data_IF_707368567600
#
_entry.id   IF_707368567600
#
_cell.length_a   1.000
_cell.length_b   1.000
_cell.length_c   1.000
_cell.angle_alpha   90.00
_cell.angle_beta   90.00
_cell.angle_gamma   90.00
#
_symmetry.space_group_name_H-M   'P 1'
#
loop_
_entity.id
_entity.type
_entity.pdbx_description
1 polymer ?
#
# COMPACT_ATOMS: atom_id res chain seq x y z
N UNK A 1 -21.20 13.97 40.58
CA UNK A 1 -20.21 14.28 39.69
C UNK A 1 -19.59 12.65 38.84
N UNK A 2 -20.20 12.56 37.58
CA UNK A 2 -19.63 11.34 36.93
C UNK A 2 -17.81 11.86 36.77
N UNK A 3 -17.24 10.81 36.73
CA UNK A 3 -15.94 10.77 36.45
C UNK A 3 -15.84 10.47 34.60
N UNK A 4 -16.74 10.80 34.11
CA UNK A 4 -16.83 10.78 32.57
C UNK A 4 -15.70 10.65 31.86
N UNK A 5 -14.19 11.24 31.93
CA UNK A 5 -12.98 11.24 31.48
C UNK A 5 -11.79 10.74 32.32
N UNK A 6 -11.91 9.88 33.22
CA UNK A 6 -10.89 9.78 34.25
C UNK A 6 -10.25 8.68 33.53
N UNK A 7 -8.76 8.80 33.45
CA UNK A 7 -7.71 7.79 33.29
C UNK A 7 -6.72 6.92 34.31
N UNK A 8 -7.18 5.87 34.41
CA UNK A 8 -5.78 5.55 34.75
C UNK A 8 -4.18 4.67 34.34
N UNK A 9 -2.95 4.88 34.43
CA UNK A 9 -2.02 4.60 33.89
C UNK A 9 -1.85 3.07 34.52
N UNK A 10 -1.23 2.09 34.15
CA UNK A 10 -1.14 0.73 34.21
C UNK A 10 -0.07 0.98 35.60
N UNK A 11 1.16 1.61 35.55
CA UNK A 11 1.78 2.03 36.71
C UNK A 11 1.09 2.56 37.90
N UNK A 12 0.32 3.34 37.90
CA UNK A 12 -0.92 3.71 39.27
C UNK A 12 -1.65 2.63 39.59
N UNK A 13 -2.34 1.70 38.65
CA UNK A 13 -2.97 0.38 39.23
C UNK A 13 -1.78 -0.28 39.86
N UNK A 14 -0.65 -0.95 39.53
CA UNK A 14 0.47 -1.35 40.13
C UNK A 14 0.68 -0.79 41.39
N UNK A 15 0.95 0.35 41.68
CA UNK A 15 1.87 1.07 42.78
C UNK A 15 0.59 1.00 43.92
N UNK A 16 -0.56 1.17 43.32
CA UNK A 16 -1.89 1.40 44.08
C UNK A 16 -2.11 -0.45 44.82
N UNK A 17 -1.37 -1.23 44.14
CA UNK A 17 -1.61 -2.46 44.80
C UNK A 17 -3.27 -3.51 43.81
N UNK A 18 -3.77 -2.34 43.05
CA UNK A 18 -4.71 -2.95 42.35
C UNK A 18 -4.56 -4.43 41.51
N UNK A 19 -3.23 -3.95 41.26
CA UNK A 19 -2.82 -5.28 40.11
C UNK A 19 -1.64 -5.67 40.36
N UNK A 20 -1.00 -6.51 40.09
CA UNK A 20 0.14 -7.20 39.95
C UNK A 20 0.88 -7.18 38.92
N UNK A 21 2.38 -6.75 38.65
CA UNK A 21 2.86 -7.37 37.69
C UNK A 21 2.78 -9.07 37.18
N UNK A 22 2.66 -9.78 36.71
CA UNK A 22 2.28 -11.08 36.42
C UNK A 22 4.28 -11.50 36.24
N UNK A 23 4.40 -12.95 36.91
CA UNK A 23 5.71 -12.78 37.56
C UNK A 23 6.56 -13.50 36.05
N UNK A 24 6.09 -13.36 34.79
CA UNK A 24 6.80 -13.52 33.65
C UNK A 24 6.67 -12.75 33.07
N UNK A 25 6.79 -11.41 33.54
CA UNK A 25 6.56 -9.57 32.94
C UNK A 25 7.83 -9.68 33.73
N UNK A 26 9.18 -9.42 33.22
CA UNK A 26 10.02 -8.90 33.73
C UNK A 26 9.90 -7.48 33.69
N UNK A 27 11.13 -6.51 34.57
CA UNK A 27 10.99 -5.48 34.71
C UNK A 27 10.98 -4.68 33.35
N UNK A 28 12.10 -4.52 32.40
CA UNK A 28 12.12 -4.38 31.31
C UNK A 28 10.70 -4.40 30.40
N UNK A 29 10.30 -5.43 30.63
CA UNK A 29 8.70 -5.51 29.65
C UNK A 29 7.83 -4.36 30.37
N UNK A 30 7.42 -4.60 31.42
CA UNK A 30 6.65 -4.11 32.25
C UNK A 30 6.85 -2.12 31.88
N UNK A 31 7.90 -1.73 32.01
CA UNK A 31 8.54 -0.37 31.60
C UNK A 31 8.28 0.29 30.65
N UNK A 32 8.09 -0.49 29.39
CA UNK A 32 7.90 -0.14 28.41
C UNK A 32 6.19 -0.66 27.71
N UNK A 33 5.56 -0.71 28.91
CA UNK A 33 3.90 -0.66 28.61
C UNK A 33 3.06 0.34 29.78
N UNK A 34 3.99 0.32 31.38
CA UNK A 34 3.86 1.22 32.30
C UNK A 34 2.80 2.78 32.06
N UNK A 35 3.26 2.87 31.06
CA UNK A 35 2.65 4.48 30.85
C UNK A 35 1.09 4.44 29.83
N UNK A 36 0.61 3.05 29.28
CA UNK A 36 -0.10 2.76 29.22
C UNK A 36 -1.64 3.45 29.67
N UNK A 37 -3.11 3.76 29.31
CA UNK A 37 -3.99 4.64 30.29
C UNK A 37 -4.93 3.24 30.03
N UNK A 38 -6.00 3.23 30.51
CA UNK A 38 -7.32 2.96 30.84
C UNK A 38 -8.38 3.88 31.10
N UNK A 39 -9.46 3.57 30.51
CA UNK A 39 -10.65 4.78 31.20
C UNK A 39 -10.92 3.44 32.35
N UNK A 40 -11.55 4.52 33.37
CA UNK A 40 -11.25 4.42 35.02
C UNK A 40 -12.74 3.19 34.67
N UNK A 41 -13.91 3.29 34.54
CA UNK A 41 -14.81 2.98 33.81
C UNK A 41 -13.96 1.25 33.54
N UNK A 42 -13.06 1.22 32.67
CA UNK A 42 -12.92 -0.38 32.21
C UNK A 42 -11.83 -0.93 33.29
N UNK A 43 -11.43 -0.56 33.60
CA UNK A 43 -10.84 -0.78 35.22
C UNK A 43 -11.38 -1.22 36.08
N UNK A 44 -12.64 -0.33 36.36
CA UNK A 44 -13.39 -1.24 37.28
C UNK A 44 -13.96 -2.36 37.73
N UNK A 45 -14.23 -2.24 35.91
CA UNK A 45 -14.96 -4.15 35.78
C UNK A 45 -14.04 -4.96 35.25
N UNK A 46 -12.49 -4.55 35.28
CA UNK A 46 -11.46 -5.49 35.09
C UNK A 46 -10.93 -5.64 36.76
N UNK A 47 -10.68 -4.93 37.46
CA UNK A 47 -10.27 -5.26 39.36
C UNK A 47 -11.28 -6.25 39.71
N UNK A 48 -12.43 -6.52 39.41
CA UNK A 48 -12.83 -7.85 40.13
C UNK A 48 -12.47 -9.45 39.42
N UNK A 49 -11.77 -8.77 38.29
CA UNK A 49 -11.58 -10.66 38.05
C UNK A 49 -10.13 -9.96 37.27
N UNK A 50 -9.60 -9.40 37.23
CA UNK A 50 -8.09 -9.21 36.80
C UNK A 50 -7.12 -9.06 37.82
N UNK A 51 -6.36 -9.77 38.34
CA UNK A 51 -5.21 -9.48 39.50
C UNK A 51 -4.02 -9.39 38.93
N UNK A 52 -3.47 -9.32 37.75
CA UNK A 52 -2.16 -9.47 36.87
C UNK A 52 -1.96 -8.76 35.67
N UNK A 53 -1.18 -7.87 35.47
CA UNK A 53 -1.06 -7.55 34.15
C UNK A 53 0.31 -8.04 33.63
N UNK A 54 0.75 -8.09 32.67
CA UNK A 54 2.14 -8.53 31.99
C UNK A 54 1.45 -8.06 30.23
N UNK A 55 2.66 -8.89 29.53
CA UNK A 55 2.94 -9.19 28.55
C UNK A 55 3.08 -10.37 27.73
N UNK A 56 2.46 -10.64 26.23
CA UNK A 56 2.26 -11.68 25.53
C UNK A 56 3.94 -12.16 24.79
N UNK A 57 3.79 -13.04 24.27
CA UNK A 57 5.39 -13.97 24.01
C UNK A 57 5.21 -13.41 22.75
N UNK A 58 4.77 -12.62 21.61
CA UNK A 58 4.76 -12.03 20.64
C UNK A 58 5.10 -11.05 20.88
N UNK A 59 4.64 -9.92 22.04
CA UNK A 59 5.36 -8.76 22.53
C UNK A 59 6.70 -8.89 22.52
N UNK A 60 6.95 -9.89 23.58
CA UNK A 60 8.70 -10.16 23.43
C UNK A 60 9.22 -10.44 22.51
N UNK A 61 8.92 -11.43 21.46
CA UNK A 61 9.27 -11.98 20.21
C UNK A 61 9.48 -10.20 19.51
N UNK A 62 8.70 -8.89 19.11
CA UNK A 62 8.27 -8.12 18.63
C UNK A 62 9.84 -7.47 18.94
N UNK A 63 9.87 -7.19 20.46
CA UNK A 63 10.50 -6.15 20.96
C UNK A 63 12.25 -6.93 21.26
N UNK A 64 12.74 -8.20 21.18
CA UNK A 64 13.81 -8.66 20.90
C UNK A 64 14.30 -8.46 19.39
N UNK A 65 12.97 -8.25 18.40
CA UNK A 65 13.51 -8.11 16.71
C UNK A 65 13.97 -6.88 16.83
N UNK A 66 13.15 -5.98 17.30
CA UNK A 66 13.42 -4.50 16.77
C UNK A 66 14.17 -3.51 17.51
N UNK A 67 14.85 -4.03 18.78
CA UNK A 67 15.71 -3.80 19.47
C UNK A 67 15.24 -2.16 19.65
N UNK A 68 14.09 -1.66 20.20
CA UNK A 68 13.75 -0.31 20.06
C UNK A 68 14.38 0.37 21.38
N UNK A 69 14.77 1.77 21.65
CA UNK A 69 14.88 2.67 23.06
C UNK A 69 14.39 1.80 24.44
N UNK A 70 14.56 1.43 25.70
CA UNK A 70 14.25 1.22 27.12
C UNK A 70 13.06 2.08 26.99
N UNK A 71 11.89 1.33 27.48
CA UNK A 71 10.68 1.93 27.77
C UNK A 71 10.05 2.12 26.38
N UNK A 72 10.03 1.90 25.55
CA UNK A 72 9.51 1.69 24.29
C UNK A 72 9.23 0.97 23.10
N UNK A 73 7.95 1.17 22.93
CA UNK A 73 7.78 -0.06 21.74
C UNK A 73 7.79 0.26 20.53
N UNK A 74 8.04 -0.65 19.39
CA UNK A 74 8.26 -0.37 18.00
C UNK A 74 6.85 0.43 17.50
N UNK A 75 7.52 1.17 16.49
CA UNK A 75 6.29 2.32 15.24
C UNK A 75 6.03 0.79 14.74
N UNK A 76 4.84 0.99 13.89
CA UNK A 76 3.74 0.07 12.98
C UNK A 76 2.98 -0.78 13.59
N UNK A 77 2.88 -0.86 15.32
CA UNK A 77 2.48 -1.75 16.19
C UNK A 77 1.37 -1.19 16.92
N UNK A 78 0.32 -1.42 16.95
CA UNK A 78 -0.82 -1.07 18.37
C UNK A 78 -0.66 -1.99 18.94
N UNK A 79 -0.96 -1.61 20.05
CA UNK A 79 -1.42 -2.19 21.84
C UNK A 79 -2.90 -2.96 21.50
N UNK A 80 -2.94 -4.42 21.99
CA UNK A 80 -4.07 -4.82 22.44
C UNK A 80 -3.90 -5.66 23.67
N UNK A 81 -5.15 -5.57 24.15
CA UNK A 81 -5.05 -6.09 25.45
C UNK A 81 -6.14 -7.96 25.42
N UNK A 82 -5.47 -8.80 25.71
CA UNK A 82 -5.67 -9.94 25.79
C UNK A 82 -5.83 -10.60 27.51
N UNK A 83 -6.94 -11.20 27.21
CA UNK A 83 -7.05 -12.16 28.10
C UNK A 83 -6.74 -13.04 28.78
N UNK A 84 -5.77 -13.73 29.65
CA UNK A 84 -4.77 -14.70 29.62
C UNK A 84 -5.34 -15.53 30.16
N UNK A 85 -5.01 -16.90 29.83
CA UNK A 85 -5.56 -18.20 30.43
C UNK A 85 -5.18 -18.51 31.87
N UNK A 86 -4.17 -17.93 32.08
CA UNK A 86 -3.96 -17.31 34.07
C UNK A 86 -4.86 -16.40 34.68
N UNK A 87 -5.73 -15.64 34.13
CA UNK A 87 -6.43 -14.81 34.53
C UNK A 87 -6.30 -13.30 34.28
N UNK A 88 -4.92 -13.08 33.77
CA UNK A 88 -4.66 -11.80 33.97
C UNK A 88 -4.25 -11.08 32.39
N UNK A 89 -4.60 -9.73 32.24
CA UNK A 89 -4.78 -9.00 31.15
C UNK A 89 -2.73 -8.74 30.87
N UNK A 90 -2.83 -8.97 29.46
CA UNK A 90 -1.83 -9.33 28.37
C UNK A 90 -1.96 -7.96 27.73
N UNK A 91 -0.43 -7.35 27.34
CA UNK A 91 -0.82 -6.82 26.02
C UNK A 91 0.04 -7.32 25.46
N UNK A 92 -0.07 -6.90 24.09
CA UNK A 92 -0.12 -7.45 23.08
C UNK A 92 0.67 -6.30 22.03
N UNK A 93 1.97 -6.76 20.77
CA UNK A 93 1.58 -5.85 19.68
C UNK A 93 1.18 -6.20 18.55
N UNK A 94 0.54 -5.91 18.15
CA UNK A 94 -0.20 -6.14 16.84
C UNK A 94 0.33 -5.48 15.52
N UNK A 95 0.29 -5.57 14.54
CA UNK A 95 1.14 -5.02 13.59
C UNK A 95 0.34 -4.27 12.70
N UNK A 96 -0.04 -2.56 12.27
CA UNK A 96 -0.53 -1.85 12.07
C UNK A 96 0.24 -0.53 11.71
N UNK A 97 0.28 -0.69 10.26
CA UNK A 97 1.51 0.78 9.86
C UNK A 97 0.50 2.17 10.06
N UNK A 98 -0.65 2.10 10.36
CA UNK A 98 -1.60 3.30 10.97
C UNK A 98 -0.84 3.78 12.29
N UNK A 99 0.04 3.33 13.27
CA UNK A 99 0.55 3.61 14.28
C UNK A 99 2.25 3.34 14.24
N UNK A 100 2.53 5.21 14.60
CA UNK A 100 4.06 5.10 15.13
C UNK A 100 4.67 4.54 16.49
N UNK A 101 5.42 5.11 16.74
CA UNK A 101 5.78 4.62 18.24
C UNK A 101 5.12 4.61 19.48
N UNK A 102 5.21 3.63 20.35
CA UNK A 102 4.56 3.55 21.77
C UNK A 102 2.90 3.16 21.44
N UNK A 103 2.57 2.94 20.56
CA UNK A 103 0.95 2.70 20.09
C UNK A 103 0.35 3.75 19.98
N UNK A 104 1.09 5.10 19.15
CA UNK A 104 0.42 6.58 18.80
C UNK A 104 0.00 6.68 17.39
N UNK A 105 -1.11 6.54 17.48
CA UNK A 105 -1.72 6.75 16.11
C UNK A 105 -0.88 7.97 14.87
N UNK A 106 -0.19 7.79 13.82
CA UNK A 106 -0.05 8.42 13.34
C UNK A 106 -1.01 9.58 12.81
N UNK A 107 -0.37 11.26 12.71
CA UNK A 107 -1.17 12.21 12.42
C UNK A 107 -2.49 12.44 11.68
N UNK A 108 -2.26 11.20 10.68
CA UNK A 108 -3.49 11.29 9.66
C UNK A 108 -4.02 10.02 9.41
N UNK A 109 -5.49 10.24 8.90
CA UNK A 109 -5.81 8.67 8.88
C UNK A 109 -5.23 8.15 7.42
N UNK A 110 -4.93 9.10 6.09
CA UNK A 110 -4.25 8.74 4.89
C UNK A 110 -2.90 8.71 5.55
N UNK A 111 -2.52 7.25 4.40
CA UNK A 111 -1.06 6.73 5.04
C UNK A 111 -0.42 7.21 3.58
N UNK A 112 1.22 7.34 4.18
CA UNK A 112 1.69 7.96 2.36
C UNK A 112 3.18 6.52 2.36
N UNK A 113 3.49 6.43 0.78
CA UNK A 113 4.42 5.39 0.55
C UNK A 113 5.11 5.77 -0.44
N UNK A 114 6.09 5.53 -0.42
CA UNK A 114 7.57 5.92 -0.94
C UNK A 114 7.55 4.84 -2.45
N UNK A 115 7.30 5.33 -3.32
CA UNK A 115 7.51 4.44 -4.77
C UNK A 115 8.70 4.30 -5.26
N UNK A 116 9.79 3.78 -5.03
CA UNK A 116 11.23 4.57 -5.29
C UNK A 116 12.39 2.86 -4.66
N UNK A 117 12.84 2.33 -5.18
CA UNK A 117 14.37 1.67 -4.59
C UNK A 117 15.73 2.56 -4.21
N UNK A 118 15.26 4.07 -4.67
CA UNK A 118 16.47 4.63 -3.97
C UNK A 118 16.53 5.32 -2.58
N UNK A 119 17.72 4.56 -1.75
CA UNK A 119 17.83 5.40 -0.59
C UNK A 119 17.89 6.25 0.19
N UNK A 120 18.55 7.28 -0.93
CA UNK A 120 19.01 8.52 -0.59
C UNK A 120 17.77 8.87 -0.69
N UNK A 121 16.81 9.35 -1.78
CA UNK A 121 15.21 9.63 -1.90
C UNK A 121 14.44 9.07 -0.62
N UNK A 122 14.36 8.08 -0.08
CA UNK A 122 13.80 7.19 0.89
C UNK A 122 13.94 8.21 2.34
N UNK A 123 15.55 8.17 2.21
CA UNK A 123 16.06 9.22 3.50
C UNK A 123 15.11 10.09 3.94
N UNK A 124 14.94 11.23 2.89
CA UNK A 124 14.40 12.24 2.90
C UNK A 124 12.88 12.37 3.59
N UNK A 125 11.77 11.21 3.42
CA UNK A 125 10.69 11.62 3.63
C UNK A 125 10.55 10.00 5.20
N UNK A 126 11.79 9.63 4.88
CA UNK A 126 11.40 8.11 6.18
C UNK A 126 10.54 8.25 7.09
N UNK A 127 10.58 9.43 7.69
CA UNK A 127 9.65 9.44 9.40
C UNK A 127 8.06 10.10 8.40
N UNK A 128 7.31 9.80 7.39
CA UNK A 128 6.69 10.47 7.41
C UNK A 128 5.61 9.14 6.19
N UNK A 129 6.36 8.46 6.00
CA UNK A 129 5.76 7.18 5.48
C UNK A 129 5.48 6.33 6.48
N UNK A 130 4.75 5.17 5.75
CA UNK A 130 4.40 3.90 6.80
C UNK A 130 4.50 2.87 5.67
N UNK A 131 4.58 2.72 4.37
CA UNK A 131 4.76 1.63 3.25
C UNK A 131 5.98 2.11 2.48
N UNK A 132 6.77 1.62 1.68
CA UNK A 132 7.40 1.50 0.73
C UNK A 132 7.04 0.85 -0.31
N UNK A 133 7.29 1.08 -1.56
CA UNK A 133 6.84 0.10 -2.80
C UNK A 133 7.84 0.19 -4.20
N UNK A 134 8.03 -1.14 -3.91
CA UNK A 134 9.14 -1.41 -5.33
C UNK A 134 8.52 -2.60 -6.33
N UNK A 135 9.01 -2.79 -7.68
CA UNK A 135 9.00 -3.56 -8.85
C UNK A 135 10.14 -3.93 -9.16
N UNK A 136 10.63 -4.66 -9.95
CA UNK A 136 11.50 -4.93 -10.60
C UNK A 136 11.87 -3.81 -11.19
N UNK A 137 11.30 -2.97 -12.25
CA UNK A 137 11.57 -1.90 -13.13
C UNK A 137 12.36 -0.75 -12.37
N UNK A 138 11.78 -0.68 -10.87
CA UNK A 138 12.04 0.58 -9.77
C UNK A 138 13.36 0.15 -9.21
N UNK A 139 13.57 -1.00 -9.14
CA UNK A 139 14.87 -1.67 -8.41
C UNK A 139 16.02 -1.56 -9.40
N UNK A 140 15.66 -2.62 -10.51
CA UNK A 140 16.78 -2.57 -11.59
C UNK A 140 16.85 -1.27 -12.82
N UNK A 141 16.54 -0.98 -13.53
CA UNK A 141 15.97 0.52 -14.24
C UNK A 141 16.31 2.08 -13.36
N UNK A 142 15.22 1.97 -12.24
CA UNK A 142 15.39 2.99 -12.12
C UNK A 142 16.67 3.09 -10.93
N UNK A 143 17.12 2.49 -10.42
CA UNK A 143 17.91 2.70 -9.19
C UNK A 143 19.29 2.09 -9.43
N UNK A 144 19.38 0.19 -10.01
CA UNK A 144 20.79 -0.29 -9.57
C UNK A 144 21.22 -0.09 -10.73
N UNK A 145 20.71 0.11 -12.36
CA UNK A 145 21.54 -0.19 -13.37
C UNK A 145 21.19 1.63 -13.79
N UNK A 146 21.28 2.61 -12.72
CA UNK A 146 20.97 4.23 -13.19
C UNK A 146 21.71 4.56 -12.46
N UNK A 147 23.57 4.46 -12.99
CA UNK A 147 24.65 5.36 -12.49
C UNK A 147 24.12 6.73 -12.18
N UNK A 148 23.41 7.81 -11.98
CA UNK A 148 22.60 8.87 -11.56
C UNK A 148 21.99 9.13 -10.55
N UNK A 149 21.43 7.77 -9.89
CA UNK A 149 20.49 7.02 -8.70
C UNK A 149 21.70 6.53 -7.78
N UNK A 150 22.19 5.18 -8.16
CA UNK A 150 23.05 4.14 -7.57
C UNK A 150 24.41 4.83 -7.44
N UNK A 151 24.71 6.11 -7.09
CA UNK A 151 26.14 6.83 -7.37
C UNK A 151 27.19 5.85 -6.63
N UNK A 152 28.40 6.43 -7.47
CA UNK A 152 29.65 5.13 -7.47
C UNK A 152 29.57 3.53 -7.69
N UNK A 153 28.27 3.63 -7.84
CA UNK A 153 28.34 1.86 -7.53
C UNK A 153 28.30 1.34 -6.30
N UNK A 154 27.24 1.95 -5.71
CA UNK A 154 27.74 1.44 -4.51
C UNK A 154 26.68 0.05 -4.04
N UNK A 155 26.03 0.03 -4.54
CA UNK A 155 24.51 -1.06 -4.49
C UNK A 155 25.25 -2.53 -5.49
N UNK A 156 24.92 -3.61 -5.39
CA UNK A 156 25.62 -4.86 -6.32
C UNK A 156 24.24 -5.21 -6.64
N UNK A 157 23.32 -5.65 -6.07
CA UNK A 157 22.26 -6.17 -6.13
C UNK A 157 21.08 -5.62 -5.43
N UNK A 158 19.49 -6.17 -5.34
CA UNK A 158 18.87 -6.13 -4.88
C UNK A 158 18.47 -6.06 -3.48
N UNK A 159 19.25 -7.60 -2.89
CA UNK A 159 19.60 -7.49 -1.60
C UNK A 159 20.01 -6.59 -0.65
N UNK A 160 20.97 -6.03 -1.13
CA UNK A 160 21.73 -4.89 -0.56
C UNK A 160 21.24 -3.58 -0.70
N UNK A 161 20.18 -3.37 -1.88
CA UNK A 161 19.34 -2.25 -1.57
C UNK A 161 18.31 -2.09 -0.61
N UNK A 162 17.68 -3.49 -0.76
CA UNK A 162 16.63 -4.08 0.24
C UNK A 162 17.11 -4.02 1.49
N UNK A 163 18.11 -4.36 2.18
CA UNK A 163 18.59 -4.27 4.09
C UNK A 163 19.16 -2.56 3.63
N UNK A 164 19.20 -1.92 3.27
CA UNK A 164 19.58 -0.25 3.44
C UNK A 164 18.14 0.21 3.24
N UNK A 165 17.30 0.47 2.03
CA UNK A 165 15.87 0.54 2.69
C UNK A 165 15.53 0.04 3.99
N UNK A 166 15.41 -1.28 4.24
CA UNK A 166 14.85 -2.00 5.64
C UNK A 166 15.22 -1.01 6.82
N UNK A 167 16.63 -0.48 6.57
CA UNK A 167 17.31 -0.09 7.62
C UNK A 167 17.39 1.65 7.82
N UNK A 168 16.76 2.05 6.92
CA UNK A 168 16.30 3.70 7.09
C UNK A 168 15.37 3.83 7.43
N UNK A 169 13.85 2.98 6.91
CA UNK A 169 13.26 3.32 6.70
C UNK A 169 12.23 2.74 8.89
N UNK A 170 13.11 1.48 9.08
CA UNK A 170 12.94 1.11 10.47
C UNK A 170 11.61 0.31 10.67
N UNK A 171 11.03 0.16 11.70
CA UNK A 171 10.46 -1.06 12.24
C UNK A 171 8.38 -0.70 11.51
N UNK A 172 8.40 0.59 11.53
CA UNK A 172 7.01 1.15 11.38
C UNK A 172 5.99 1.15 9.85
N UNK A 173 7.17 0.38 8.79
CA UNK A 173 6.86 0.69 7.40
C UNK A 173 6.76 -0.97 6.68
N UNK A 174 6.19 -1.26 5.98
CA UNK A 174 5.95 -2.08 5.16
C UNK A 174 6.33 -2.26 4.27
N UNK A 175 7.41 -2.90 3.68
CA UNK A 175 8.14 -2.89 2.25
C UNK A 175 7.39 -4.01 1.03
N UNK A 176 6.59 -3.42 0.33
CA UNK A 176 6.57 -4.31 -0.69
C UNK A 176 7.56 -4.73 -2.02
N UNK A 177 7.68 -5.79 -1.50
CA UNK A 177 8.74 -6.29 -2.71
C UNK A 177 7.74 -7.46 -3.62
N UNK A 178 7.96 -7.15 -4.91
CA UNK A 178 8.10 -7.91 -6.52
C UNK A 178 8.58 -9.13 -6.70
N UNK A 179 8.60 -10.25 -6.83
CA UNK A 179 8.96 -11.62 -7.29
C UNK A 179 9.55 -11.15 -8.55
N UNK A 180 10.66 -11.85 -8.73
CA UNK A 180 11.49 -11.12 -10.67
C UNK A 180 10.77 -12.05 -11.75
N UNK A 181 9.96 -12.95 -11.49
CA UNK A 181 9.27 -13.77 -12.49
C UNK A 181 8.31 -14.55 -11.46
N UNK A 182 6.62 -13.72 -11.71
CA UNK A 182 5.85 -14.69 -11.51
C UNK A 182 5.12 -16.06 -11.73
N UNK A 183 5.81 -16.26 -13.09
CA UNK A 183 5.68 -17.45 -13.58
C UNK A 183 7.46 -18.62 -13.40
N UNK A 184 7.46 -18.47 -12.27
CA UNK A 184 8.91 -19.05 -12.02
C UNK A 184 7.92 -20.40 -11.55
N UNK A 185 9.40 -21.48 -11.28
CA UNK A 185 8.65 -22.41 -10.37
C UNK A 185 8.71 -22.29 -9.03
N UNK A 186 7.54 -22.95 -8.47
CA UNK A 186 7.33 -22.70 -6.87
C UNK A 186 8.44 -22.30 -5.82
N UNK A 187 9.44 -23.44 -6.37
CA UNK A 187 10.54 -23.64 -5.19
C UNK A 187 12.10 -22.52 -5.26
N UNK A 188 11.68 -21.97 -6.80
CA UNK A 188 12.63 -20.58 -6.85
C UNK A 188 12.05 -19.68 -6.35
N UNK A 189 10.53 -19.21 -6.92
CA UNK A 189 9.53 -18.19 -5.75
C UNK A 189 10.19 -18.22 -4.51
N UNK A 190 9.45 -19.76 -3.69
CA UNK A 190 9.41 -19.19 -2.12
C UNK A 190 10.84 -18.92 -1.95
N UNK A 191 12.25 -19.73 -2.46
CA UNK A 191 13.49 -19.16 -2.26
C UNK A 191 13.97 -18.06 -2.28
N UNK A 192 13.53 -17.19 -3.47
CA UNK A 192 13.28 -15.56 -3.45
C UNK A 192 12.38 -14.83 -2.52
N UNK A 193 11.16 -15.42 -2.18
CA UNK A 193 10.35 -15.35 -0.97
C UNK A 193 11.07 -15.47 0.87
N UNK A 194 11.64 -16.32 0.96
CA UNK A 194 12.45 -16.56 2.11
C UNK A 194 13.70 -15.62 2.46
N UNK A 195 14.34 -15.02 0.76
CA UNK A 195 15.24 -14.00 1.34
C UNK A 195 15.18 -12.76 1.32
N UNK A 196 13.91 -12.53 0.59
CA UNK A 196 13.13 -11.19 1.54
C UNK A 196 12.74 -11.05 2.84
N UNK A 197 12.41 -12.55 3.40
CA UNK A 197 11.86 -12.78 4.34
C UNK A 197 12.80 -12.17 5.51
N UNK A 198 13.91 -12.87 4.96
CA UNK A 198 15.38 -12.74 5.92
C UNK A 198 15.73 -11.26 6.46
N UNK A 199 15.88 -10.49 5.21
CA UNK A 199 15.96 -9.03 5.26
C UNK A 199 15.03 -7.99 6.03
N UNK A 200 13.86 -8.41 5.37
CA UNK A 200 12.72 -7.71 5.92
C UNK A 200 11.83 -7.96 7.02
N UNK A 201 12.00 -9.30 7.97
CA UNK A 201 11.06 -9.74 8.38
C UNK A 201 9.60 -10.04 8.55
N UNK A 202 8.98 -10.84 8.70
CA UNK A 202 7.58 -11.10 8.97
C UNK A 202 6.90 -10.17 8.77
N UNK A 203 7.40 -8.94 9.68
CA UNK A 203 6.62 -8.20 10.24
C UNK A 203 6.53 -6.83 9.47
N UNK A 204 7.68 -6.83 8.15
CA UNK A 204 7.46 -5.56 7.32
C UNK A 204 7.28 -6.28 5.50
N UNK A 205 7.87 -7.37 5.67
CA UNK A 205 7.61 -7.93 4.10
C UNK A 205 6.21 -7.70 4.02
N UNK A 206 5.95 -7.65 2.87
CA UNK A 206 4.76 -7.38 2.08
C UNK A 206 5.23 -8.19 0.44
N UNK A 207 4.59 -9.10 0.12
CA UNK A 207 5.10 -10.22 -1.28
C UNK A 207 4.07 -9.15 -2.11
N UNK A 208 4.50 -8.99 -3.15
CA UNK A 208 3.60 -8.22 -4.40
C UNK A 208 3.50 -9.18 -5.12
N UNK A 209 2.48 -9.13 -5.59
CA UNK A 209 1.91 -10.50 -7.02
C UNK A 209 1.02 -9.77 -7.60
N UNK A 210 1.90 -10.14 -9.66
CA UNK A 210 0.84 -9.04 -10.29
C UNK A 210 -0.47 -9.87 -10.24
N UNK A 211 -1.78 -8.96 -11.33
CA UNK A 211 -2.47 -9.25 -11.91
C UNK A 211 -1.88 -10.04 -12.84
N UNK A 212 -2.09 -11.23 -13.81
CA UNK A 212 -1.60 -11.88 -15.16
C UNK A 212 -1.89 -11.70 -16.14
N UNK A 213 -3.70 -11.05 -15.89
CA UNK A 213 -3.78 -11.95 -17.44
C UNK A 213 -4.01 -13.23 -18.14
N UNK A 214 -3.78 -12.57 -19.35
CA UNK A 214 -3.56 -14.22 -20.17
C UNK A 214 -2.23 -14.67 -20.03
N UNK A 215 -1.20 -14.33 -19.35
CA UNK A 215 0.03 -14.33 -19.53
C UNK A 215 0.02 -15.75 -18.70
N UNK A 216 1.14 -16.48 -19.18
CA UNK A 216 1.65 -17.51 -18.52
C UNK A 216 3.02 -18.04 -18.79
N UNK A 217 3.87 -18.87 -18.35
CA UNK A 217 4.90 -19.24 -18.51
C UNK A 217 5.27 -19.57 -20.29
N UNK A 218 4.22 -20.42 -20.63
CA UNK A 218 4.14 -20.75 -21.96
C UNK A 218 4.57 -19.65 -23.21
N UNK A 219 4.20 -18.72 -22.86
CA UNK A 219 3.52 -17.40 -23.56
C UNK A 219 4.43 -16.10 -23.43
N UNK A 220 4.94 -15.70 -22.59
CA UNK A 220 5.74 -14.74 -21.97
C UNK A 220 6.80 -14.43 -22.50
N UNK A 221 7.62 -14.78 -23.24
CA UNK A 221 8.37 -15.16 -23.95
C UNK A 221 8.34 -14.30 -25.65
N UNK A 222 7.06 -14.81 -26.03
CA UNK A 222 6.27 -14.53 -27.15
C UNK A 222 6.20 -12.86 -27.04
N UNK A 223 5.34 -12.79 -25.34
CA UNK A 223 4.79 -11.09 -25.50
C UNK A 223 5.67 -10.53 -24.84
N UNK A 224 7.06 -11.03 -24.40
CA UNK A 224 8.17 -9.67 -24.77
C UNK A 224 8.42 -9.67 -25.74
N UNK A 225 8.74 -10.38 -26.85
CA UNK A 225 9.18 -10.20 -28.53
C UNK A 225 7.97 -9.85 -28.67
N UNK A 226 7.20 -9.02 -28.21
CA UNK A 226 5.82 -7.50 -28.83
C UNK A 226 4.84 -8.35 -29.56
N UNK A 227 4.59 -10.19 -29.73
CA UNK A 227 3.68 -11.13 -30.59
C UNK A 227 2.71 -11.58 -29.06
N UNK A 228 1.57 -10.77 -28.59
CA UNK A 228 0.83 -11.27 -27.99
C UNK A 228 -0.90 -11.64 -28.32
N UNK A 229 -1.53 -12.12 -27.41
CA UNK A 229 -2.93 -12.44 -27.34
C UNK A 229 -3.92 -11.24 -26.90
N UNK A 230 -5.44 -11.32 -27.25
CA UNK A 230 -5.90 -9.73 -26.92
C UNK A 230 -6.22 -10.44 -25.16
N UNK A 231 -7.25 -9.58 -24.03
CA UNK A 231 -6.39 -9.18 -23.03
C UNK A 231 -7.62 -10.23 -22.52
N UNK A 232 -8.75 -10.96 -23.21
CA UNK A 232 -9.42 -11.89 -22.53
C UNK A 232 -9.41 -13.07 -23.27
N UNK A 233 -8.27 -13.22 -24.18
CA UNK A 233 -8.07 -14.36 -24.82
C UNK A 233 -6.73 -15.42 -24.56
N UNK A 234 -7.29 -16.17 -23.03
CA UNK A 234 -6.92 -16.81 -22.18
C UNK A 234 -7.49 -17.95 -21.84
N UNK A 235 -6.77 -19.38 -20.86
CA UNK A 235 -7.60 -20.06 -20.57
C UNK A 235 -7.91 -19.59 -18.96
N UNK A 236 -8.93 -19.88 -18.28
CA UNK A 236 -9.43 -19.99 -16.89
C UNK A 236 -8.28 -19.51 -15.90
N UNK A 237 -7.42 -20.92 -16.24
CA UNK A 237 -6.20 -21.58 -15.45
C UNK A 237 -5.22 -19.63 -15.42
N UNK A 238 -5.56 -19.04 -16.56
CA UNK A 238 -4.08 -18.12 -16.63
C UNK A 238 -4.87 -16.87 -16.18
N UNK A 239 -6.23 -16.66 -16.23
CA UNK A 239 -6.41 -15.53 -15.82
C UNK A 239 -6.82 -15.52 -14.08
N UNK A 240 -6.59 -16.57 -13.85
CA UNK A 240 -6.61 -16.88 -12.08
C UNK A 240 -5.21 -17.44 -11.64
N UNK A 241 -4.34 -17.10 -12.19
CA UNK A 241 -2.83 -17.40 -12.01
C UNK A 241 -2.67 -16.88 -11.09
N UNK A 242 -2.20 -15.26 -10.77
CA UNK A 242 -1.60 -14.30 -10.11
C UNK A 242 -2.85 -14.26 -9.11
N UNK A 243 -4.32 -14.47 -8.78
CA UNK A 243 -5.14 -14.78 -7.72
C UNK A 243 -5.03 -16.14 -7.10
N UNK A 244 -4.52 -17.00 -7.36
CA UNK A 244 -3.90 -19.02 -7.33
C UNK A 244 -2.96 -18.44 -6.53
N UNK A 245 -1.64 -17.67 -6.93
CA UNK A 245 -0.37 -17.28 -6.12
C UNK A 245 -0.56 -16.58 -4.98
N UNK A 246 -1.75 -15.78 -5.12
CA UNK A 246 -1.68 -14.61 -3.91
C UNK A 246 -2.38 -15.66 -2.45
N UNK A 247 -3.73 -15.71 -3.08
CA UNK A 247 -4.21 -17.10 -1.96
C UNK A 247 -3.47 -18.39 -1.65
N UNK A 248 -2.13 -18.80 -2.33
CA UNK A 248 -1.16 -19.69 -1.80
C UNK A 248 -0.40 -18.86 -0.96
N UNK A 249 -0.16 -17.65 -1.12
CA UNK A 249 1.14 -17.14 -0.58
C UNK A 249 0.64 -16.64 1.02
N UNK A 250 -0.93 -16.66 0.78
CA UNK A 250 -1.73 -15.79 1.83
C UNK A 250 -2.16 -17.47 3.04
N UNK A 251 -2.02 -18.21 2.20
CA UNK A 251 -2.41 -19.33 3.11
C UNK A 251 -0.69 -20.10 3.77
N UNK A 252 -0.22 -19.53 3.30
CA UNK A 252 1.47 -19.69 4.44
C UNK A 252 1.67 -18.70 4.38
N UNK A 253 0.96 -18.09 5.50
CA UNK A 253 0.95 -16.58 6.20
C UNK A 253 1.43 -15.44 6.21
N UNK A 254 1.78 -15.20 4.48
CA UNK A 254 2.38 -14.08 3.73
C UNK A 254 1.57 -13.07 3.56
N UNK A 255 1.52 -11.37 3.68
CA UNK A 255 0.90 -10.77 3.55
C UNK A 255 0.71 -10.30 1.83
N UNK A 256 0.20 -10.37 1.49
CA UNK A 256 0.27 -10.02 -0.14
C UNK A 256 -0.32 -8.34 -0.47
N UNK A 257 0.60 -7.78 -1.32
CA UNK A 257 0.38 -7.04 -2.11
C UNK A 257 0.04 -7.05 -3.60
N UNK A 258 -1.39 -7.34 -4.07
CA UNK A 258 -2.11 -7.77 -5.39
C UNK A 258 -1.90 -6.58 -6.36
N UNK A 259 -1.36 -6.38 -7.16
CA UNK A 259 -0.97 -5.14 -7.79
C UNK A 259 -1.30 -5.46 -9.55
N UNK A 260 -1.19 -4.12 -10.17
CA UNK A 260 -1.69 -4.03 -11.72
C UNK A 260 -3.35 -4.16 -11.87
N UNK A 261 -3.67 -3.93 -10.95
CA UNK A 261 -5.36 -3.60 -10.99
C UNK A 261 -5.64 -2.36 -11.81
N UNK A 262 -6.33 -1.79 -12.70
CA UNK A 262 -6.70 -0.82 -13.55
C UNK A 262 -8.12 -0.64 -12.94
N UNK A 263 -8.81 -2.22 -13.19
CA UNK A 263 -10.36 -2.00 -13.86
C UNK A 263 -11.45 -2.09 -12.45
N UNK A 264 -12.29 -1.80 -12.12
CA UNK A 264 -13.62 -1.79 -11.41
C UNK A 264 -13.59 -3.40 -11.02
N UNK A 265 -14.05 -3.91 -11.65
CA UNK A 265 -14.35 -5.11 -11.67
C UNK A 265 -13.50 -6.35 -11.23
N UNK A 266 -12.13 -5.92 -11.04
CA UNK A 266 -11.11 -6.68 -10.51
C UNK A 266 -11.44 -6.59 -9.27
N UNK A 267 -11.57 -5.88 -8.08
CA UNK A 267 -11.43 -5.26 -7.17
C UNK A 267 -12.07 -7.19 -6.14
N UNK A 268 -13.86 -6.80 -6.79
CA UNK A 268 -14.60 -7.68 -5.79
C UNK A 268 -14.10 -9.48 -5.75
N UNK A 269 -13.27 -9.56 -7.00
CA UNK A 269 -12.03 -10.80 -7.44
C UNK A 269 -11.03 -10.87 -6.63
N UNK A 270 -10.11 -9.62 -6.04
CA UNK A 270 -8.72 -9.56 -5.76
C UNK A 270 -8.90 -9.64 -4.18
N UNK A 271 -10.08 -9.09 -4.04
CA UNK A 271 -10.78 -9.46 -2.55
C UNK A 271 -10.43 -11.06 -2.08
N UNK A 272 -11.33 -12.00 -2.81
CA UNK A 272 -10.74 -13.30 -2.37
C UNK A 272 -10.10 -14.15 -1.94
N UNK A 273 -8.52 -13.40 -2.50
CA UNK A 273 -7.30 -14.04 -2.25
C UNK A 273 -6.93 -13.49 -0.97
N UNK A 274 -7.40 -12.30 -0.26
CA UNK A 274 -7.56 -12.42 1.06
C UNK A 274 -6.03 -11.52 1.08
N UNK A 275 -5.87 -10.55 0.10
CA UNK A 275 -4.58 -9.79 0.31
C UNK A 275 -4.96 -8.72 1.25
N UNK A 276 -3.33 -8.28 1.94
CA UNK A 276 -3.35 -7.11 2.93
C UNK A 276 -3.17 -5.95 1.79
N UNK A 277 -2.58 -5.56 0.63
CA UNK A 277 -2.72 -4.48 0.41
C UNK A 277 -4.02 -4.96 -1.61
N UNK A 278 -4.57 -4.26 -2.15
CA UNK A 278 -5.13 -4.09 -3.30
C UNK A 278 -4.52 -2.68 -4.01
N UNK A 279 -4.78 -2.55 -5.12
CA UNK A 279 -3.98 -1.09 -5.99
C UNK A 279 -4.87 -0.89 -6.68
N UNK A 280 -4.78 0.87 -6.82
CA UNK A 280 -5.78 1.04 -7.84
C UNK A 280 -4.68 1.93 -9.22
N UNK A 281 -4.36 1.56 -10.42
CA UNK A 281 -3.41 2.13 -11.32
C UNK A 281 -4.19 3.52 -12.06
N UNK A 282 -3.72 4.55 -11.37
CA UNK A 282 -4.94 5.97 -11.83
C UNK A 282 -4.51 5.97 -13.07
N UNK A 283 -3.19 6.96 -13.44
CA UNK A 283 -2.48 7.53 -14.67
C UNK A 283 -2.60 6.92 -15.93
N UNK A 284 -2.02 5.88 -15.97
CA UNK A 284 -2.19 5.06 -17.66
C UNK A 284 -3.93 5.00 -17.75
N UNK A 285 -4.40 4.45 -17.03
CA UNK A 285 -5.90 4.65 -17.58
C UNK A 285 -6.66 5.33 -18.02
N UNK A 286 -6.83 6.54 -17.26
CA UNK A 286 -7.31 7.75 -17.51
C UNK A 286 -7.20 8.61 -18.71
N UNK A 287 -5.06 8.44 -19.26
CA UNK A 287 -4.99 8.91 -20.11
C UNK A 287 -5.23 8.06 -21.19
N UNK A 288 -5.58 6.83 -21.06
CA UNK A 288 -5.68 5.89 -22.54
C UNK A 288 -7.48 6.59 -22.91
N UNK A 289 -8.23 6.92 -21.33
CA UNK A 289 -9.49 6.72 -21.50
C UNK A 289 -9.87 8.43 -22.32
N UNK A 290 -9.04 9.21 -21.79
CA UNK A 290 -8.64 10.71 -22.51
C UNK A 290 -8.76 10.74 -23.69
N UNK A 291 -7.28 9.79 -24.64
CA UNK A 291 -7.11 9.42 -26.17
C UNK A 291 -8.33 9.53 -26.66
N UNK A 292 -9.07 8.06 -26.22
CA UNK A 292 -9.94 7.29 -26.76
C UNK A 292 -10.98 8.36 -27.13
N UNK A 293 -11.56 8.68 -25.87
CA UNK A 293 -12.26 9.77 -26.42
C UNK A 293 -12.36 11.09 -27.35
N UNK A 294 -10.88 11.38 -27.27
CA UNK A 294 -10.96 12.45 -28.28
C UNK A 294 -10.81 11.88 -29.52
N UNK A 295 -10.50 11.09 -29.79
CA UNK A 295 -10.51 10.30 -31.30
C UNK A 295 -11.76 10.21 -31.33
N UNK A 296 -12.34 9.24 -30.76
CA UNK A 296 -13.88 9.21 -31.50
C UNK A 296 -14.97 10.94 -31.34
N UNK A 297 -14.78 11.96 -30.73
CA UNK A 297 -15.24 12.69 -31.01
C UNK A 297 -14.98 13.42 -32.41
N UNK A 298 -13.72 12.91 -32.71
CA UNK A 298 -12.97 13.71 -33.89
C UNK A 298 -13.55 12.73 -35.13
N UNK A 299 -13.80 11.34 -34.85
CA UNK A 299 -14.94 10.40 -35.58
C UNK A 299 -16.11 10.59 -35.46
N UNK A 300 -16.80 11.28 -34.76
CA UNK A 300 -18.10 11.34 -35.02
C UNK A 300 -19.09 13.29 -35.40
N UNK A 301 -17.20 14.09 -35.04
CA UNK A 301 -17.48 14.84 -35.30
C UNK A 301 -17.18 15.05 -37.60
N UNK A 302 -16.47 14.14 -37.62
CA UNK A 302 -15.97 14.33 -39.31
C UNK A 302 -16.40 13.30 -40.30
N UNK A 303 -16.85 12.26 -39.68
CA UNK A 303 -16.94 11.18 -40.28
C UNK A 303 -15.89 10.27 -40.56
N UNK A 304 -14.70 11.00 -40.70
CA UNK A 304 -13.10 10.76 -41.62
C UNK A 304 -12.78 9.45 -41.08
N UNK A 305 -12.80 8.46 -42.45
CA UNK A 305 -12.26 6.86 -41.56
C UNK A 305 -10.77 7.19 -41.12
N UNK A 306 -9.93 7.88 -41.19
CA UNK A 306 -8.73 7.83 -40.76
C UNK A 306 -9.11 8.18 -38.99
N UNK A 307 -9.87 8.48 -38.54
CA UNK A 307 -9.78 8.76 -36.89
C UNK A 307 -10.00 7.35 -36.60
N UNK A 308 -10.34 6.16 -36.88
CA UNK A 308 -10.98 4.94 -36.95
C UNK A 308 -9.34 4.08 -37.09
N UNK A 309 -8.82 4.47 -38.37
CA UNK A 309 -7.55 3.85 -37.94
C UNK A 309 -6.30 4.39 -36.62
N UNK A 310 -6.88 5.31 -36.13
CA UNK A 310 -5.96 6.32 -35.55
C UNK A 310 -6.46 5.91 -33.64
N UNK A 311 -7.83 4.94 -33.69
CA UNK A 311 -8.04 4.52 -32.29
C UNK A 311 -7.29 3.13 -32.49
N UNK A 312 -7.76 2.61 -33.81
CA UNK A 312 -6.87 0.90 -33.81
C UNK A 312 -5.50 1.10 -33.57
N UNK A 313 -4.47 2.02 -33.86
CA UNK A 313 -3.13 2.07 -33.75
C UNK A 313 -2.83 2.48 -32.38
N UNK A 314 -3.97 3.59 -31.90
CA UNK A 314 -4.10 3.89 -30.49
C UNK A 314 -3.98 2.82 -29.44
N UNK A 315 -5.18 1.69 -29.72
CA UNK A 315 -5.24 0.57 -29.02
C UNK A 315 -4.34 -0.40 -28.99
N UNK A 316 -3.62 -0.58 -30.22
CA UNK A 316 -2.43 -1.46 -30.40
C UNK A 316 -1.05 -0.87 -29.35
N UNK A 317 -0.92 0.70 -29.55
CA UNK A 317 0.24 1.15 -28.61
C UNK A 317 -0.40 0.54 -27.18
N UNK A 318 -1.26 0.56 -26.66
CA UNK A 318 -1.78 0.45 -25.18
C UNK A 318 -1.75 -0.63 -24.93
N UNK A 319 -1.59 -2.00 -25.77
CA UNK A 319 -1.94 -3.54 -25.08
C UNK A 319 -3.29 -4.03 -25.29
N UNK A 320 -4.39 -2.75 -25.70
CA UNK A 320 -5.74 -3.46 -25.39
C UNK A 320 -6.20 -4.11 -26.52
N UNK A 321 -5.77 -4.32 -27.71
CA UNK A 321 -5.90 -5.40 -28.65
C UNK A 321 -4.50 -6.92 -29.03
N UNK A 322 -5.09 -7.89 -29.83
CA UNK A 322 -4.30 -8.72 -29.88
C UNK A 322 -2.87 -7.68 -30.88
N UNK A 323 -1.55 -8.39 -30.73
CA UNK A 323 -0.42 -7.93 -31.56
C UNK A 323 -0.97 -7.54 -33.28
N UNK A 324 -1.47 -8.37 -33.89
CA UNK A 324 -1.91 -9.42 -34.96
C UNK A 324 -3.77 -8.63 -35.27
N UNK A 325 -3.83 -7.65 -34.57
CA UNK A 325 -5.28 -7.16 -34.78
C UNK A 325 -5.10 -6.18 -36.07
N UNK A 326 -6.31 -6.49 -37.10
CA UNK A 326 -6.01 -5.53 -38.13
C UNK A 326 -8.16 -5.04 -37.70
N UNK A 327 -8.52 -4.98 -37.20
CA UNK A 327 -10.42 -4.85 -37.33
C UNK A 327 -10.74 -3.55 -37.12
N UNK A 328 -10.50 -2.58 -37.45
CA UNK A 328 -10.65 -1.22 -37.33
C UNK A 328 -12.21 -0.68 -37.04
N UNK A 329 -12.99 -1.53 -37.39
CA UNK A 329 -14.56 -1.09 -36.65
C UNK A 329 -14.61 -2.06 -35.49
N UNK A 330 -13.93 -3.57 -35.21
CA UNK A 330 -14.09 -3.68 -33.76
C UNK A 330 -13.26 -2.98 -32.60
N UNK A 331 -12.26 -2.37 -32.61
CA UNK A 331 -11.76 -1.53 -32.37
C UNK A 331 -11.94 -0.06 -31.54
N UNK A 332 -12.93 0.21 -32.53
CA UNK A 332 -13.95 1.64 -32.18
C UNK A 332 -15.19 1.58 -31.54
N UNK A 333 -15.52 0.03 -31.77
CA UNK A 333 -16.52 -0.26 -30.94
C UNK A 333 -16.22 -0.93 -29.60
N UNK A 334 -14.93 -1.47 -29.24
CA UNK A 334 -14.28 -1.57 -28.54
C UNK A 334 -14.33 -0.20 -27.06
N UNK A 335 -13.70 0.65 -28.15
CA UNK A 335 -13.25 1.85 -27.55
C UNK A 335 -14.18 2.31 -26.90
N UNK A 336 -15.56 2.62 -27.82
CA UNK A 336 -16.82 2.91 -27.43
C UNK A 336 -17.05 2.68 -26.16
N UNK A 337 -17.48 1.36 -26.13
CA UNK A 337 -17.61 0.59 -24.90
C UNK A 337 -16.66 1.08 -23.23
N UNK A 338 -15.11 1.20 -23.70
CA UNK A 338 -14.08 1.44 -22.91
C UNK A 338 -14.54 3.12 -22.33
N UNK A 339 -14.77 3.94 -22.79
CA UNK A 339 -14.79 5.24 -22.53
C UNK A 339 -16.68 5.40 -21.91
N UNK A 340 -17.42 4.88 -22.04
CA UNK A 340 -18.95 4.61 -21.76
C UNK A 340 -18.39 4.10 -20.46
N UNK A 341 -18.14 3.28 -20.28
CA UNK A 341 -17.92 2.20 -19.01
C UNK A 341 -17.28 3.18 -17.55
N UNK A 342 -16.12 3.49 -18.13
CA UNK A 342 -15.15 4.03 -17.65
C UNK A 342 -15.74 5.53 -17.02
N UNK A 343 -16.95 6.25 -17.74
CA UNK A 343 -17.45 7.03 -17.27
C UNK A 343 -17.22 8.70 -17.51
N UNK A 344 -16.10 8.83 -18.34
CA UNK A 344 -15.41 10.20 -18.32
C UNK A 344 -16.00 11.43 -18.09
N UNK A 345 -17.37 11.43 -18.82
CA UNK A 345 -18.00 12.48 -18.67
C UNK A 345 -19.29 12.92 -17.46
N UNK A 346 -18.77 11.76 -16.27
CA UNK A 346 -19.63 11.62 -15.10
C UNK A 346 -18.70 12.23 -14.07
N UNK A 347 -19.87 12.36 -12.93
CA UNK A 347 -18.71 12.86 -11.29
C UNK A 347 -17.89 12.27 -10.85
N UNK A 348 -18.34 10.84 -11.30
CA UNK A 348 -17.38 9.79 -10.52
C UNK A 348 -16.10 9.53 -11.61
N UNK A 349 -16.06 9.45 -12.70
CA UNK A 349 -14.96 9.16 -13.76
C UNK A 349 -14.13 10.33 -14.52
N UNK A 350 -14.72 11.51 -14.37
CA UNK A 350 -14.13 13.06 -15.03
C UNK A 350 -12.87 12.95 -14.53
N UNK A 351 -12.22 12.55 -13.08
CA UNK A 351 -10.47 12.88 -12.50
C UNK A 351 -10.14 11.42 -12.75
N UNK A 352 -10.87 10.25 -13.27
CA UNK A 352 -9.66 9.06 -13.52
C UNK A 352 -10.01 8.16 -12.04
N UNK A 353 -10.65 8.72 -11.46
CA UNK A 353 -10.98 8.15 -9.50
C UNK A 353 -11.81 7.13 -9.74
N UNK A 354 -12.91 6.43 -10.44
CA UNK A 354 -14.04 5.95 -10.56
C UNK A 354 -13.49 4.67 -9.67
N UNK A 355 -12.24 3.72 -10.73
CA UNK A 355 -12.06 2.32 -9.57
C UNK A 355 -11.43 2.61 -8.32
N UNK A 356 -10.65 3.86 -8.11
CA UNK A 356 -10.65 3.87 -6.57
C UNK A 356 -11.94 3.76 -5.56
N UNK A 357 -12.96 4.69 -6.15
CA UNK A 357 -13.98 5.09 -5.53
C UNK A 357 -14.50 3.79 -5.48
N UNK A 358 -14.46 3.14 -6.42
CA UNK A 358 -15.00 1.56 -6.43
C UNK A 358 -14.90 0.68 -5.48
N UNK A 359 -13.14 0.64 -5.57
CA UNK A 359 -12.74 -0.05 -4.56
C UNK A 359 -12.68 -0.12 -3.40
N UNK A 360 -12.91 1.69 -2.52
CA UNK A 360 -13.48 1.84 -1.78
C UNK A 360 -15.01 1.40 -1.46
N UNK A 361 -15.69 1.44 -1.96
CA UNK A 361 -17.10 1.05 -1.88
C UNK A 361 -17.17 -0.35 -1.55
N UNK A 362 -16.47 -1.75 -2.11
CA UNK A 362 -15.98 -2.80 -2.04
C UNK A 362 -15.46 -3.50 -0.39
N UNK A 363 -14.55 -2.57 -0.33
CA UNK A 363 -13.60 -2.86 0.78
C UNK A 363 -14.59 -2.15 2.18
N UNK A 364 -15.38 -1.46 1.78
CA UNK A 364 -16.26 -1.17 3.20
C UNK A 364 -17.36 -2.20 3.43
N UNK A 365 -17.77 -2.90 2.07
CA UNK A 365 -18.59 -4.14 2.26
C UNK A 365 -17.69 -5.47 2.49
N UNK A 366 -16.33 -5.60 2.36
CA UNK A 366 -15.40 -6.28 2.48
C UNK A 366 -15.29 -7.01 4.76
N UNK A 367 -14.95 -8.54 4.39
CA UNK A 367 -14.65 -8.89 6.01
C UNK A 367 -13.45 -9.05 6.05
N UNK A 368 -12.68 -7.87 5.51
CA UNK A 368 -10.93 -8.00 5.22
C UNK A 368 -10.75 -6.81 6.00
N UNK A 369 -10.74 -6.58 7.93
CA UNK A 369 -10.72 -5.52 8.60
C UNK A 369 -8.81 -4.91 8.13
N UNK A 370 -8.21 -5.54 7.75
CA UNK A 370 -6.97 -5.19 7.71
C UNK A 370 -6.57 -4.29 6.38
N UNK A 371 -7.25 -5.19 5.08
CA UNK A 371 -7.03 -4.96 3.73
C UNK A 371 -7.18 -3.33 3.21
N UNK A 372 -5.66 -2.94 2.64
CA UNK A 372 -5.62 -1.49 2.70
C UNK A 372 -5.92 -1.05 0.66
N UNK A 373 -6.36 -0.13 0.50
CA UNK A 373 -6.01 0.12 -1.62
C UNK A 373 -4.85 1.22 -1.18
N UNK A 374 -3.89 0.72 -1.83
CA UNK A 374 -2.59 1.91 -2.50
C UNK A 374 -3.11 2.38 -3.60
N UNK A 375 -3.30 3.77 -3.63
CA UNK A 375 -3.79 4.75 -4.69
C UNK A 375 -1.91 4.45 -5.42
N UNK A 376 -2.08 4.27 -6.64
CA UNK A 376 -0.48 4.91 -7.36
C UNK A 376 -0.68 4.79 -8.67
N UNK A 377 0.52 5.10 -9.63
CA UNK A 377 0.66 5.06 -10.93
C UNK A 377 0.02 6.52 -11.22
N UNK A 378 0.45 7.49 -10.24
CA UNK A 378 0.07 9.29 -10.31
C UNK A 378 1.42 9.85 -10.78
N UNK A 379 1.00 10.89 -11.87
CA UNK A 379 2.26 11.66 -11.83
C UNK A 379 1.84 13.24 -12.29
N UNK A 380 0.99 14.04 -12.43
CA UNK A 380 0.37 14.96 -12.24
C UNK A 380 0.03 15.67 -11.13
N UNK A 381 0.70 17.12 -10.80
CA UNK A 381 -0.38 17.83 -9.71
C UNK A 381 -1.94 17.91 -9.62
N UNK A 382 -2.43 17.83 -10.98
CA UNK A 382 -3.70 17.43 -11.06
C UNK A 382 -4.54 16.39 -10.43
N UNK A 383 -3.43 15.27 -10.82
CA UNK A 383 -3.99 13.91 -9.91
C UNK A 383 -4.16 13.76 -8.74
N UNK A 384 -3.07 14.56 -8.03
CA UNK A 384 -2.93 14.64 -6.81
C UNK A 384 -4.06 15.54 -6.07
N UNK A 385 -4.44 16.70 -7.04
CA UNK A 385 -5.44 17.24 -5.99
C UNK A 385 -6.91 16.68 -6.11
N UNK A 386 -7.07 15.76 -6.82
CA UNK A 386 -8.24 15.13 -7.34
C UNK A 386 -8.09 14.07 -6.41
N UNK A 387 -6.77 13.26 -6.18
CA UNK A 387 -7.03 12.13 -4.72
C UNK A 387 -7.36 13.06 -3.50
N UNK A 388 -6.85 14.02 -3.53
CA UNK A 388 -6.93 14.58 -2.09
C UNK A 388 -8.37 15.19 -1.84
N UNK A 389 -9.02 16.04 -2.88
CA UNK A 389 -10.02 16.22 -2.70
C UNK A 389 -11.27 14.76 -3.07
N UNK A 390 -10.76 13.69 -3.25
CA UNK A 390 -11.68 12.37 -3.02
C UNK A 390 -11.32 11.67 -1.25
N UNK A 391 -10.34 11.88 -0.94
CA UNK A 391 -9.65 11.67 0.48
C UNK A 391 -10.87 12.53 1.43
N UNK A 392 -11.75 13.57 0.81
CA UNK A 392 -12.30 14.24 2.06
C UNK A 392 -13.74 14.03 1.68
N UNK A 393 -14.24 13.65 0.79
CA UNK A 393 -15.76 12.91 0.16
C UNK A 393 -16.34 12.71 1.71
N UNK A 394 -17.52 12.70 2.06
CA UNK A 394 -18.63 12.50 3.23
C UNK A 394 -18.30 10.70 2.68
N UNK A 395 -18.48 10.71 1.98
CA UNK A 395 -19.04 8.72 0.93
C UNK A 395 -17.86 7.73 2.05
N UNK A 396 -15.99 8.50 2.12
CA UNK A 396 -15.37 7.81 2.33
C UNK A 396 -14.62 8.08 3.79
N UNK A 397 -15.72 8.97 4.94
CA UNK A 397 -14.44 8.84 5.88
C UNK A 397 -14.28 8.38 6.98
N UNK A 398 -15.21 6.70 6.64
CA UNK A 398 -14.50 5.80 7.47
C UNK A 398 -13.58 4.91 6.98
N UNK A 399 -13.28 5.19 5.51
CA UNK A 399 -12.33 4.51 5.03
C UNK A 399 -10.93 5.11 5.10
N UNK A 400 -10.87 6.49 5.47
CA UNK A 400 -9.46 7.18 4.93
C UNK A 400 -8.45 6.34 5.43
N UNK A 401 -8.80 5.57 6.48
CA UNK A 401 -7.35 4.66 7.36
C UNK A 401 -7.00 3.43 6.38
N UNK A 402 -7.69 2.93 5.48
CA UNK A 402 -7.44 1.59 4.76
C UNK A 402 -6.92 2.66 3.11
N UNK A 403 -6.51 3.76 3.16
CA UNK A 403 -5.84 4.41 2.22
C UNK A 403 -4.50 4.53 2.34
N UNK A 404 -3.48 4.37 1.31
CA UNK A 404 -2.33 4.38 0.74
C UNK A 404 -1.48 4.79 -0.31
N UNK A 405 -1.43 6.37 0.10
CA UNK A 405 -1.41 6.96 -1.27
C UNK A 405 0.19 6.29 -1.54
N UNK A 406 0.57 6.31 -2.72
CA UNK A 406 1.77 5.67 -3.03
C UNK A 406 2.85 6.57 -4.57
N UNK A 407 3.63 7.43 -4.14
CA UNK A 407 4.53 8.54 -5.23
C UNK A 407 5.76 8.13 -5.08
N UNK A 408 6.74 8.73 -6.19
CA UNK A 408 7.74 8.68 -5.84
C UNK A 408 8.19 10.17 -4.97
N UNK A 409 9.21 10.25 -3.74
CA UNK A 409 9.41 11.07 -2.89
C UNK A 409 9.84 12.71 -3.40
N UNK A 410 10.33 13.12 -4.55
CA UNK A 410 10.13 14.08 -5.26
C UNK A 410 9.03 14.69 -5.94
N UNK A 411 8.11 13.93 -6.16
CA UNK A 411 6.72 14.22 -6.78
C UNK A 411 5.90 14.78 -5.29
N UNK A 412 6.12 14.22 -4.23
CA UNK A 412 5.43 14.86 -3.08
C UNK A 412 5.95 15.81 -2.53
N UNK A 413 7.22 15.80 -2.58
CA UNK A 413 8.28 16.88 -2.29
C UNK A 413 7.53 18.48 -2.91
N UNK A 414 7.16 18.30 -3.97
CA UNK A 414 6.38 19.23 -4.42
C UNK A 414 5.30 20.15 -3.73
N UNK A 415 4.21 19.37 -3.46
CA UNK A 415 2.89 19.22 -2.70
C UNK A 415 3.25 20.50 -0.96
N UNK A 416 4.75 20.35 -0.66
CA UNK A 416 5.12 21.18 0.73
C UNK A 416 5.18 22.51 0.32
N UNK A 417 5.19 22.95 -1.09
CA UNK A 417 5.37 24.48 -1.77
C UNK A 417 4.44 24.85 -2.43
N UNK A 418 4.69 26.39 -2.28
CA UNK A 418 3.52 27.14 -3.20
C UNK A 418 4.03 28.71 -3.02
N UNK A 419 3.79 28.98 -4.40
CA UNK A 419 4.31 30.40 -4.54
C UNK A 419 3.97 31.41 -2.90
N UNK A 420 2.92 31.42 -2.82
CA UNK A 420 2.82 31.95 -1.42
C UNK A 420 3.70 31.81 -0.34
N UNK A 421 4.09 30.85 -0.15
CA UNK A 421 5.44 30.25 0.83
C UNK A 421 6.25 30.98 0.58
N UNK A 422 6.93 31.06 -0.68
CA UNK A 422 8.03 31.60 -1.07
C UNK A 422 7.73 33.99 -1.00
N UNK A 423 6.56 33.93 -0.96
CA UNK A 423 6.59 35.09 -0.73
C UNK A 423 6.30 36.12 0.37
N UNK A 424 5.69 34.60 1.58
CA UNK A 424 5.62 35.17 2.34
C UNK A 424 7.52 35.06 3.22
N UNK A 425 8.36 34.34 3.05
CA UNK A 425 9.47 33.69 3.44
C UNK A 425 10.29 34.93 2.73
N UNK A 426 9.64 35.39 1.59
CA UNK A 426 10.62 36.49 1.17
C UNK A 426 10.38 38.23 2.49
N UNK A 427 8.82 38.18 2.41
CA UNK A 427 8.44 39.03 3.28
C UNK A 427 9.02 39.06 4.60
N UNK A 428 8.98 37.79 5.61
CA UNK A 428 9.46 37.64 6.69
C UNK A 428 11.31 37.98 6.85
N UNK A 429 11.87 37.33 5.83
CA UNK A 429 13.16 37.28 6.04
C UNK A 429 13.83 39.08 5.83
N UNK A 430 13.02 39.62 5.05
CA UNK A 430 13.28 40.91 5.08
C UNK A 430 13.05 41.67 6.64
N UNK A 431 11.95 41.46 7.35
CA UNK A 431 11.43 42.24 8.17
C UNK A 431 12.26 42.26 9.51
N UNK A 432 13.09 41.14 9.16
CA UNK A 432 14.27 40.54 10.40
C UNK A 432 15.72 41.25 9.93
N UNK A 433 15.99 41.51 9.00
CA UNK A 433 17.09 42.54 8.62
C UNK A 433 17.11 43.87 8.28
#
# INVERSE_FOLDING_TARGET
MEAINMKCSLEALVQSGRLQVASDTGKDMFDRVKHITLPFKTEMKLGETVKAIGVTDEFRKVINLFQVPAGETPAGFRHEYVYGADGSMRINLVRDISFGANGVRRPTNVLFSANTANPFSVYTMRNFIANLTTNPQIIYDSFLNNPKANKNNQFKDRYEVLKELCKIVGPGVDISVEVNNPFAEESALMEEIAQFEEILTPYRLVVKVPHTGPLNADNVDSFLSGKYPAVNDGKPEDFFYGHNLAYRLHEKGYRVNFTLMAEPYQTALALTAKPYFINAFVERRHIHTQGLSSLLKRLDETGDPMYREQIHAFMLKSDMLASDDTDCEAAEKKARQIVAYRGLDTADGHDGLDSARHSLRLLKQANLPDTRLILCNTKSAQMYYDIDKMMVEPEFADMKQRVILTCEPEYFGQFTSSPTIYTYQRSFLNSVK
#
